data_IF_495699581448
#
_entry.id   IF_495699581448
#
_cell.length_a   1.000
_cell.length_b   1.000
_cell.length_c   1.000
_cell.angle_alpha   90.00
_cell.angle_beta   90.00
_cell.angle_gamma   90.00
#
_symmetry.space_group_name_H-M   'P 1'
#
loop_
_entity.id
_entity.type
_entity.pdbx_description
1 polymer ?
#
# COMPACT_ATOMS: atom_id res chain seq x y z
N UNK A 1 -41.82 -29.01 1.22
CA UNK A 1 -40.37 -29.04 2.22
C UNK A 1 -39.38 -29.05 0.65
N UNK A 2 -38.69 -27.92 0.01
CA UNK A 2 -38.15 -28.11 -1.42
C UNK A 2 -36.94 -27.92 -0.87
N UNK A 3 -35.56 -28.43 -0.84
CA UNK A 3 -34.36 -28.48 -1.00
C UNK A 3 -34.17 -28.19 -2.63
N UNK A 4 -33.07 -26.69 -1.74
CA UNK A 4 -32.48 -26.15 -3.34
C UNK A 4 -31.31 -26.94 -3.47
N UNK A 5 -30.85 -26.90 -4.78
CA UNK A 5 -29.40 -27.86 -5.15
C UNK A 5 -28.41 -26.68 -5.05
N UNK A 6 -26.85 -27.29 -3.68
CA UNK A 6 -25.84 -26.28 -3.94
C UNK A 6 -25.78 -25.70 -4.78
N UNK A 7 -24.95 -24.62 -5.77
CA UNK A 7 -24.17 -23.66 -6.44
C UNK A 7 -22.65 -23.97 -5.90
N UNK A 8 -22.38 -25.13 -7.01
CA UNK A 8 -20.66 -25.65 -7.09
C UNK A 8 -20.43 -24.47 -7.69
N UNK A 9 -19.87 -23.07 -6.76
CA UNK A 9 -18.40 -22.17 -7.48
C UNK A 9 -16.94 -23.19 -7.73
N UNK A 10 -17.26 -23.65 -8.68
CA UNK A 10 -15.85 -24.39 -9.49
C UNK A 10 -14.94 -23.19 -10.06
N UNK A 11 -14.70 -22.48 -8.68
CA UNK A 11 -13.08 -21.69 -9.34
C UNK A 11 -11.86 -22.38 -9.39
N UNK A 12 -11.59 -22.31 -11.23
CA UNK A 12 -10.68 -23.45 -12.07
C UNK A 12 -9.53 -22.24 -10.81
N UNK A 13 -8.58 -22.66 -10.11
CA UNK A 13 -7.29 -22.61 -10.24
C UNK A 13 -6.89 -23.11 -10.74
N UNK A 14 -6.07 -22.77 -11.68
CA UNK A 14 -4.87 -23.31 -12.37
C UNK A 14 -3.89 -23.63 -11.71
N UNK A 15 -3.94 -24.74 -11.34
CA UNK A 15 -2.53 -25.54 -10.87
C UNK A 15 -1.38 -25.74 -11.88
N UNK A 16 -0.62 -24.67 -12.10
CA UNK A 16 0.86 -24.48 -12.79
C UNK A 16 1.73 -25.73 -12.26
N UNK A 17 1.54 -27.12 -12.39
CA UNK A 17 2.11 -28.34 -11.69
C UNK A 17 3.65 -27.73 -11.75
N UNK A 18 4.20 -27.46 -10.75
CA UNK A 18 6.22 -27.38 -10.44
C UNK A 18 6.27 -28.30 -9.13
N UNK A 19 6.61 -29.92 -9.87
CA UNK A 19 7.59 -30.77 -9.46
C UNK A 19 7.66 -30.61 -7.92
N UNK A 20 6.64 -30.88 -7.57
CA UNK A 20 6.98 -32.54 -6.59
C UNK A 20 7.82 -32.12 -5.05
N UNK A 21 8.11 -30.47 -4.54
CA UNK A 21 9.03 -30.52 -3.40
C UNK A 21 8.49 -29.40 -2.31
N UNK A 22 7.58 -29.67 -1.50
CA UNK A 22 7.47 -28.87 -0.29
C UNK A 22 6.86 -27.85 -0.70
N UNK A 23 6.01 -27.31 -1.30
CA UNK A 23 5.59 -25.53 -1.86
C UNK A 23 4.91 -25.44 -1.40
N UNK A 24 4.56 -24.56 -0.22
CA UNK A 24 3.62 -23.63 0.86
C UNK A 24 2.43 -24.01 -0.12
N UNK A 25 1.33 -23.87 -0.13
CA UNK A 25 -0.04 -23.35 -0.38
C UNK A 25 0.08 -21.55 -0.63
N UNK A 26 -0.36 -20.96 -1.75
CA UNK A 26 0.09 -19.78 -1.87
C UNK A 26 -0.52 -18.60 -1.10
N UNK A 27 -2.23 -19.04 -0.68
CA UNK A 27 -2.52 -18.37 0.45
C UNK A 27 -1.86 -18.59 2.04
N UNK A 28 -1.06 -19.62 2.15
CA UNK A 28 -0.16 -19.39 3.26
C UNK A 28 0.64 -18.68 3.02
N UNK A 29 1.25 -18.31 2.25
CA UNK A 29 2.37 -17.58 1.61
C UNK A 29 1.56 -16.03 1.74
N UNK A 30 0.87 -15.96 1.45
CA UNK A 30 0.20 -14.64 1.25
C UNK A 30 -0.15 -14.41 2.46
N UNK A 31 -0.80 -15.19 4.12
CA UNK A 31 -0.98 -14.92 4.99
C UNK A 31 0.34 -14.44 5.87
N UNK A 32 1.44 -15.14 5.22
CA UNK A 32 2.88 -14.82 5.97
C UNK A 32 3.40 -13.18 5.67
N UNK A 33 2.92 -13.34 4.29
CA UNK A 33 3.63 -12.18 3.99
C UNK A 33 2.83 -10.79 4.16
N UNK A 34 1.48 -11.07 4.91
CA UNK A 34 0.75 -9.76 5.39
C UNK A 34 1.08 -10.16 6.99
N UNK A 35 1.12 -11.13 7.64
CA UNK A 35 1.55 -10.62 9.00
C UNK A 35 2.64 -10.23 9.15
N UNK A 36 3.89 -11.08 8.53
CA UNK A 36 4.99 -9.66 8.83
C UNK A 36 4.87 -8.68 8.40
N UNK A 37 4.28 -7.99 7.34
CA UNK A 37 4.03 -6.25 7.19
C UNK A 37 3.88 -6.23 8.24
N UNK A 38 2.67 -6.81 8.68
CA UNK A 38 1.92 -5.92 10.21
C UNK A 38 2.78 -5.98 11.15
N UNK A 39 3.35 -7.28 11.46
CA UNK A 39 4.06 -7.12 12.61
C UNK A 39 5.37 -5.90 12.87
N UNK A 40 6.08 -6.08 11.28
CA UNK A 40 7.14 -4.96 11.23
C UNK A 40 6.53 -3.34 10.89
N UNK A 41 5.27 -3.28 10.65
CA UNK A 41 4.30 -1.82 10.69
C UNK A 41 3.86 -1.33 12.19
N UNK A 42 3.89 -2.60 12.65
CA UNK A 42 3.61 -2.31 14.52
C UNK A 42 4.75 -1.64 15.11
N UNK A 43 5.82 -2.46 15.27
CA UNK A 43 7.19 -2.54 15.24
C UNK A 43 8.04 -1.20 15.68
N UNK A 44 8.29 -1.35 13.95
CA UNK A 44 9.03 0.10 13.30
C UNK A 44 8.55 0.79 12.64
N UNK A 45 7.02 0.84 12.56
CA UNK A 45 6.95 1.95 11.59
C UNK A 45 6.13 0.90 10.15
N UNK A 46 5.31 2.04 9.28
CA UNK A 46 4.99 1.01 8.05
C UNK A 46 6.19 1.47 7.12
N UNK A 47 7.13 2.13 7.12
CA UNK A 47 8.10 1.73 6.12
C UNK A 47 9.28 0.28 5.95
N UNK A 48 9.00 0.02 7.58
CA UNK A 48 10.08 -0.93 7.93
C UNK A 48 9.31 -2.69 7.04
N UNK A 49 7.50 -2.26 6.76
CA UNK A 49 7.28 -3.11 6.32
C UNK A 49 7.15 -3.81 4.65
N UNK A 50 7.89 -2.55 4.04
CA UNK A 50 8.19 -2.86 2.57
C UNK A 50 9.18 -4.00 2.18
N UNK A 51 10.32 -3.55 3.57
CA UNK A 51 11.88 -3.76 3.00
C UNK A 51 11.43 -5.50 3.27
N UNK A 52 10.63 -5.98 4.72
CA UNK A 52 10.02 -7.16 5.28
C UNK A 52 9.36 -7.78 4.19
N UNK A 53 8.30 -7.38 3.69
CA UNK A 53 7.44 -8.05 2.62
C UNK A 53 8.14 -8.48 1.53
N UNK A 54 9.56 -7.20 0.65
CA UNK A 54 10.48 -8.12 -0.25
C UNK A 54 11.02 -9.20 0.19
N UNK A 55 11.72 -9.33 1.32
CA UNK A 55 12.73 -10.25 1.55
C UNK A 55 11.71 -11.94 1.93
N UNK A 56 10.61 -11.88 2.12
CA UNK A 56 9.99 -12.86 2.09
C UNK A 56 9.80 -13.25 0.65
N UNK A 57 9.21 -12.33 -0.34
CA UNK A 57 8.99 -13.32 -1.78
C UNK A 57 10.70 -13.37 -2.76
N UNK A 58 11.88 -13.19 -1.55
CA UNK A 58 13.25 -13.49 -1.94
C UNK A 58 13.86 -14.80 -1.92
N UNK A 59 12.75 -15.54 -0.99
CA UNK A 59 13.22 -17.23 -0.44
C UNK A 59 13.37 -18.09 -1.79
N UNK A 60 11.96 -17.92 -2.55
CA UNK A 60 11.68 -19.09 -3.46
C UNK A 60 11.39 -18.07 -4.82
N UNK A 61 11.54 -18.57 -6.06
CA UNK A 61 10.70 -18.60 -7.18
C UNK A 61 8.98 -18.95 -7.19
N UNK A 62 8.85 -19.56 -6.28
CA UNK A 62 7.57 -19.90 -6.26
C UNK A 62 7.18 -19.13 -5.50
N UNK A 63 7.18 -18.35 -3.93
CA UNK A 63 7.00 -17.31 -3.37
C UNK A 63 7.19 -15.46 -4.00
N UNK A 64 8.19 -15.69 -4.85
CA UNK A 64 8.10 -14.47 -5.68
C UNK A 64 6.79 -14.50 -6.81
N UNK A 65 6.35 -15.65 -7.43
CA UNK A 65 5.61 -15.84 -8.08
C UNK A 65 4.20 -15.26 -7.53
N UNK A 66 3.91 -15.34 -5.94
CA UNK A 66 2.73 -15.09 -5.10
C UNK A 66 3.03 -13.58 -5.32
N UNK A 67 3.74 -13.23 -5.03
CA UNK A 67 3.98 -11.08 -5.42
C UNK A 67 3.55 -10.74 -6.40
N UNK A 68 2.78 -11.33 -7.06
CA UNK A 68 1.99 -10.96 -8.54
C UNK A 68 0.80 -10.77 -8.18
N UNK A 69 0.13 -11.10 -7.06
CA UNK A 69 -1.22 -11.21 -6.41
C UNK A 69 -1.52 -9.79 -5.99
N UNK A 70 -2.79 -9.63 -6.59
CA UNK A 70 -3.29 -8.35 -6.32
C UNK A 70 -4.02 -7.88 -5.28
N UNK A 71 -4.67 -9.45 -5.08
CA UNK A 71 -5.08 -9.49 -3.77
C UNK A 71 -4.78 -9.12 -2.63
N UNK A 72 -3.40 -9.81 -2.44
CA UNK A 72 -2.34 -10.08 -1.48
C UNK A 72 -2.31 -8.52 -1.57
N UNK A 73 -1.68 -7.55 -2.77
CA UNK A 73 -0.98 -5.90 -2.04
C UNK A 73 -2.40 -5.15 -1.81
N UNK A 74 -3.55 -5.53 -1.88
CA UNK A 74 -4.86 -4.84 -1.63
C UNK A 74 -4.47 -4.93 0.01
N UNK A 75 -4.56 -6.49 0.56
CA UNK A 75 -4.59 -6.36 1.70
C UNK A 75 -3.36 -6.10 2.93
N UNK A 76 -1.79 -5.88 1.86
CA UNK A 76 -0.72 -5.11 2.32
C UNK A 76 -1.06 -3.69 2.52
N UNK A 77 -1.22 -2.84 1.36
CA UNK A 77 -1.96 -1.35 1.31
C UNK A 77 -2.97 -0.78 2.61
N UNK A 78 -3.78 -1.99 2.19
CA UNK A 78 -4.50 -1.57 3.84
C UNK A 78 -4.37 -1.79 5.20
N UNK A 79 -3.73 -3.22 5.16
CA UNK A 79 -3.11 -2.91 6.46
C UNK A 79 -2.24 -2.53 7.43
N UNK A 80 -0.90 -1.74 6.52
CA UNK A 80 0.40 -1.30 6.40
C UNK A 80 0.26 0.62 6.54
N UNK A 81 -0.73 0.74 5.68
CA UNK A 81 -1.23 2.09 5.40
C UNK A 81 -3.16 2.93 5.79
N UNK A 82 -3.58 1.98 6.70
CA UNK A 82 -4.74 2.15 7.15
C UNK A 82 -5.61 2.35 5.95
N UNK A 83 -6.93 0.94 6.42
CA UNK A 83 -7.60 0.88 5.34
C UNK A 83 -8.91 2.00 4.83
N UNK A 84 -9.17 2.81 5.82
CA UNK A 84 -9.98 3.89 5.87
C UNK A 84 -10.05 4.70 4.72
N UNK A 85 -8.43 5.13 4.47
CA UNK A 85 -8.18 6.07 4.03
C UNK A 85 -7.20 5.89 2.40
N UNK A 86 -7.53 4.48 2.46
CA UNK A 86 -6.38 3.82 1.03
C UNK A 86 -7.83 3.45 0.11
N UNK A 87 -7.94 4.44 -0.65
CA UNK A 87 -8.33 4.06 -1.81
C UNK A 87 -7.41 3.81 -3.10
N UNK A 88 -7.96 2.75 -3.77
CA UNK A 88 -6.74 2.38 -4.72
C UNK A 88 -6.75 3.86 -6.08
N UNK A 89 -5.64 4.63 -6.32
CA UNK A 89 -5.13 5.87 -7.38
C UNK A 89 -4.62 5.15 -8.38
N UNK A 90 -3.74 4.06 -8.06
CA UNK A 90 -3.16 3.48 -9.43
C UNK A 90 -3.81 2.53 -10.07
N UNK A 91 -3.15 1.96 -11.31
CA UNK A 91 -3.75 1.04 -11.91
C UNK A 91 -3.89 -0.51 -11.46
N UNK A 92 -2.87 -0.82 -10.49
CA UNK A 92 -2.75 -1.81 -9.42
C UNK A 92 -2.48 -1.93 -7.75
N UNK A 93 -2.63 -2.38 -7.34
CA UNK A 93 -2.33 -2.07 -5.70
C UNK A 93 -1.11 -2.55 -5.40
N UNK A 94 -0.54 -3.38 -6.11
CA UNK A 94 1.17 -3.38 -6.31
C UNK A 94 2.06 -1.67 -5.98
N UNK A 95 1.15 -1.28 -7.26
CA UNK A 95 1.90 0.10 -7.65
C UNK A 95 1.34 1.12 -6.48
N UNK A 96 -0.11 1.15 -5.85
CA UNK A 96 -0.43 1.97 -5.25
C UNK A 96 0.58 1.78 -3.60
N UNK A 97 0.46 0.48 -3.03
CA UNK A 97 1.69 0.12 -2.39
C UNK A 97 3.11 0.76 -2.27
N UNK A 98 4.12 0.62 -3.49
CA UNK A 98 4.75 1.54 -3.85
C UNK A 98 5.17 2.71 -3.87
N UNK A 99 4.10 3.18 -4.21
CA UNK A 99 3.84 4.76 -4.28
C UNK A 99 3.06 5.47 -2.88
N UNK A 100 2.72 4.87 -2.31
CA UNK A 100 2.54 5.56 -0.25
C UNK A 100 4.15 4.82 -0.26
N UNK A 101 4.57 4.07 -0.17
CA UNK A 101 5.61 3.47 0.40
C UNK A 101 7.30 5.03 -0.12
N UNK A 102 7.19 5.16 -1.52
CA UNK A 102 7.78 6.07 -1.76
C UNK A 102 7.45 7.59 -1.06
N UNK A 103 6.50 8.19 -1.05
CA UNK A 103 5.26 9.42 -0.33
C UNK A 103 6.01 9.24 0.87
N UNK A 104 5.28 8.49 1.42
CA UNK A 104 6.18 8.42 3.23
C UNK A 104 7.23 8.18 2.97
N UNK A 105 8.34 7.56 2.73
CA UNK A 105 9.87 7.45 2.70
C UNK A 105 10.49 9.30 2.19
N UNK A 106 9.46 9.60 1.24
CA UNK A 106 9.66 10.95 1.16
C UNK A 106 9.78 12.21 1.99
N UNK A 107 8.30 12.24 3.04
CA UNK A 107 8.18 12.60 3.90
C UNK A 107 8.95 12.42 5.13
N UNK A 108 9.79 11.68 5.03
CA UNK A 108 10.55 10.84 6.48
C UNK A 108 11.81 11.00 6.28
N UNK A 109 12.62 11.37 4.95
CA UNK A 109 14.17 11.70 4.39
C UNK A 109 13.62 13.79 4.18
N UNK A 110 12.80 14.42 4.66
CA UNK A 110 12.36 15.57 4.32
C UNK A 110 12.70 15.68 2.74
N UNK A 111 12.70 15.24 1.83
CA UNK A 111 12.75 15.40 0.14
C UNK A 111 11.17 15.93 -0.80
N UNK A 112 10.22 15.70 0.46
CA UNK A 112 8.95 16.59 -0.40
C UNK A 112 9.48 18.35 -0.10
N UNK A 113 10.14 18.39 -1.92
CA UNK A 113 10.10 20.22 -1.97
C UNK A 113 8.82 20.69 -1.86
N UNK A 114 8.03 21.09 -1.12
CA UNK A 114 6.99 22.09 -0.75
C UNK A 114 7.44 23.19 -1.42
N UNK A 115 6.65 23.27 -2.86
CA UNK A 115 6.97 24.76 -3.47
C UNK A 115 6.06 25.43 -2.41
N UNK A 116 6.31 26.23 -1.20
CA UNK A 116 5.71 27.56 -0.96
C UNK A 116 5.00 28.62 -1.81
N UNK A 117 4.23 28.58 -2.45
CA UNK A 117 3.24 29.39 -2.94
C UNK A 117 2.86 30.31 -2.25
N UNK A 118 3.13 31.26 -1.20
CA UNK A 118 2.27 32.20 -0.42
C UNK A 118 2.87 33.61 -0.60
N UNK A 119 2.17 33.98 -1.45
CA UNK A 119 2.14 35.22 -1.95
C UNK A 119 1.46 36.22 -1.15
N UNK A 120 1.91 36.64 0.37
CA UNK A 120 1.30 37.96 1.06
C UNK A 120 1.47 39.20 0.14
N UNK A 121 0.41 39.23 -0.45
CA UNK A 121 0.55 41.10 -0.63
C UNK A 121 -0.66 41.60 0.45
N UNK A 122 -0.06 41.43 1.20
CA UNK A 122 -0.81 42.52 2.56
C UNK A 122 -1.14 43.61 2.06
N UNK A 123 -2.44 44.71 2.36
CA UNK A 123 -3.01 45.60 1.71
C UNK A 123 -2.13 46.77 2.80
N UNK A 124 -1.89 48.00 1.52
CA UNK A 124 -1.51 49.30 1.68
C UNK A 124 -2.15 50.15 2.51
N UNK A 125 -2.98 49.60 3.47
CA UNK A 125 -3.81 50.63 4.37
C UNK A 125 -3.45 51.88 4.49
N UNK A 126 -4.29 52.79 4.31
CA UNK A 126 -4.41 54.45 4.09
C UNK A 126 -4.15 54.99 5.73
N UNK A 127 -3.37 56.01 5.48
CA UNK A 127 -3.94 57.40 6.35
C UNK A 127 -3.00 58.21 5.96
N UNK A 128 -3.13 59.52 6.07
CA UNK A 128 -2.49 61.13 6.23
C UNK A 128 -3.31 61.80 5.79
N UNK A 129 -4.25 62.84 6.68
CA UNK A 129 -4.94 63.80 6.61
C UNK A 129 -4.58 65.22 6.87
N UNK A 130 -5.12 66.55 6.47
CA UNK A 130 -5.12 67.77 6.61
C UNK A 130 -3.96 68.58 5.38
N UNK A 131 -4.11 69.11 5.06
CA UNK A 131 -4.93 70.84 5.59
C UNK A 131 -5.49 71.28 4.15
N UNK A 132 -6.22 72.67 4.05
CA UNK A 132 -7.00 73.29 4.98
C UNK A 132 -5.99 74.88 4.28
N UNK A 133 -6.34 75.41 3.17
CA UNK A 133 -7.02 76.57 2.99
C UNK A 133 -7.71 77.33 1.48
#
# INVERSE_FOLDING_TARGET
>A
MSRQPERRIAGEVSARAGNGGGVWPELFVEAVAREVAVAAANGDGALVAGPAVVTIFQVCSTWRNISNSEILWEALARHVWDASQTTRRMHSWREEFIRLHLTASNFRHNRAKHTSAIEYEVSSDSSGNGTGS
#
